data_IF_641032529530
#
_entry.id   IF_641032529530
#
_cell.length_a   1.000
_cell.length_b   1.000
_cell.length_c   1.000
_cell.angle_alpha   90.00
_cell.angle_beta   90.00
_cell.angle_gamma   90.00
#
_symmetry.space_group_name_H-M   'P 1'
#
loop_
_entity.id
_entity.type
_entity.pdbx_description
1 polymer ?
#
# COMPACT_ATOMS: atom_id res chain seq x y z
N UNK A 1 -3.64 -8.05 -20.11
CA UNK A 1 -2.56 -8.50 -19.47
C UNK A 1 -2.19 -7.41 -18.00
N UNK A 2 -1.93 -7.99 -16.99
CA UNK A 2 -1.94 -6.90 -15.84
C UNK A 2 -0.99 -7.60 -15.31
N UNK A 3 0.71 -6.77 -14.71
CA UNK A 3 1.39 -7.54 -14.03
C UNK A 3 1.51 -7.24 -12.58
N UNK A 4 0.07 -7.34 -12.03
CA UNK A 4 -0.69 -7.08 -10.90
C UNK A 4 -2.01 -7.77 -10.88
N UNK A 5 -2.38 -9.22 -11.04
CA UNK A 5 -3.73 -9.71 -11.68
C UNK A 5 -4.50 -9.95 -10.08
N UNK A 6 -3.41 -9.71 -9.67
CA UNK A 6 -4.42 -9.73 -7.95
C UNK A 6 -5.33 -8.44 -7.76
N UNK A 7 -4.79 -7.46 -7.80
CA UNK A 7 -5.76 -5.93 -7.64
C UNK A 7 -6.35 -6.50 -8.76
N UNK A 8 -6.44 -6.33 -9.76
CA UNK A 8 -7.52 -6.26 -11.05
C UNK A 8 -8.42 -7.27 -10.48
N UNK A 9 -8.44 -8.83 -10.59
CA UNK A 9 -9.25 -9.67 -9.96
C UNK A 9 -10.13 -9.16 -8.65
N UNK A 10 -9.63 -8.53 -7.98
CA UNK A 10 -10.30 -7.78 -6.67
C UNK A 10 -11.72 -7.26 -7.05
N UNK A 11 -10.85 -6.02 -8.07
CA UNK A 11 -11.96 -5.08 -8.33
C UNK A 11 -13.12 -5.72 -9.18
N UNK A 12 -12.52 -6.89 -10.12
CA UNK A 12 -13.62 -7.23 -10.87
C UNK A 12 -14.57 -7.74 -10.35
N UNK A 13 -14.14 -8.57 -9.02
CA UNK A 13 -15.29 -9.58 -8.20
C UNK A 13 -16.28 -8.19 -7.90
N UNK A 14 -15.52 -7.28 -6.94
CA UNK A 14 -16.39 -6.19 -6.08
C UNK A 14 -17.13 -5.26 -7.07
N UNK A 15 -16.87 -5.55 -8.41
CA UNK A 15 -17.75 -5.13 -9.52
C UNK A 15 -18.69 -5.61 -9.85
N UNK A 16 -18.63 -6.68 -10.10
CA UNK A 16 -19.89 -8.18 -10.01
C UNK A 16 -20.89 -8.46 -9.26
N UNK A 17 -20.42 -7.36 -8.04
CA UNK A 17 -21.31 -7.96 -6.62
C UNK A 17 -20.52 -8.88 -5.73
N UNK A 18 -19.83 -9.57 -5.80
CA UNK A 18 -18.99 -10.42 -5.20
C UNK A 18 -18.86 -9.19 -3.86
N UNK A 19 -19.07 -10.31 -2.38
CA UNK A 19 -18.08 -9.94 -1.28
C UNK A 19 -16.76 -10.41 -1.18
N UNK A 20 -15.58 -10.01 -1.05
CA UNK A 20 -14.65 -10.41 -0.71
C UNK A 20 -13.97 -10.49 1.04
N UNK A 21 -13.55 -11.31 1.77
CA UNK A 21 -13.08 -11.74 3.09
C UNK A 21 -12.25 -12.25 3.24
N UNK A 22 -11.59 -11.95 4.10
CA UNK A 22 -10.32 -12.02 5.23
C UNK A 22 -10.40 -13.44 5.97
N UNK A 23 -9.66 -14.46 5.97
CA UNK A 23 -9.58 -15.25 7.18
C UNK A 23 -8.56 -14.99 8.20
N UNK A 24 -8.69 -15.58 9.15
CA UNK A 24 -7.20 -14.99 10.57
C UNK A 24 -6.70 -16.10 9.86
N UNK A 25 -5.81 -16.45 8.91
CA UNK A 25 -4.86 -17.02 8.38
C UNK A 25 -3.35 -16.19 8.79
N UNK A 26 -2.19 -16.75 9.02
CA UNK A 26 -0.43 -16.25 8.58
C UNK A 26 0.03 -16.72 7.62
N UNK A 27 0.69 -16.01 6.94
CA UNK A 27 1.54 -16.89 5.58
C UNK A 27 2.83 -15.32 5.53
N UNK A 28 3.64 -15.94 5.78
CA UNK A 28 4.88 -15.88 5.34
C UNK A 28 5.77 -15.67 4.11
N UNK A 29 6.04 -14.88 3.57
CA UNK A 29 6.66 -14.83 2.52
C UNK A 29 8.07 -14.09 2.17
N UNK A 30 8.95 -14.74 0.92
CA UNK A 30 10.74 -13.99 1.06
C UNK A 30 10.15 -12.03 1.45
N UNK A 31 11.09 -11.52 1.83
CA UNK A 31 11.08 -10.02 1.43
C UNK A 31 12.47 -9.66 0.38
N UNK A 32 12.31 -9.14 -0.21
CA UNK A 32 13.96 -8.25 -1.08
C UNK A 32 14.75 -8.14 -0.49
N UNK A 33 15.73 -8.57 0.06
CA UNK A 33 16.95 -8.54 1.15
C UNK A 33 17.69 -7.54 -0.13
N UNK A 34 18.20 -7.43 -1.24
CA UNK A 34 19.11 -6.09 -1.56
C UNK A 34 18.02 -5.18 -2.42
N UNK A 35 18.48 -4.07 -2.28
CA UNK A 35 17.96 -2.81 -2.74
C UNK A 35 17.59 -2.77 -4.16
N UNK A 36 18.16 -3.22 -5.29
CA UNK A 36 17.88 -3.40 -6.32
C UNK A 36 16.80 -4.37 -6.43
N UNK A 37 16.12 -5.91 -6.02
CA UNK A 37 15.44 -6.65 -6.00
C UNK A 37 14.25 -5.49 -5.57
N UNK A 38 14.13 -4.90 -4.43
CA UNK A 38 13.40 -4.03 -4.06
C UNK A 38 12.95 -3.17 -4.81
N UNK A 39 13.72 -2.55 -5.62
CA UNK A 39 13.10 -1.00 -6.32
C UNK A 39 12.66 -2.29 -7.60
N UNK A 40 12.90 -3.08 -8.25
CA UNK A 40 12.01 -3.97 -9.24
C UNK A 40 11.18 -4.67 -9.11
N UNK A 41 10.81 -5.01 -7.56
CA UNK A 41 9.54 -5.47 -6.97
C UNK A 41 8.38 -4.25 -7.24
N UNK A 42 8.68 -3.08 -6.42
CA UNK A 42 7.99 -1.95 -6.40
C UNK A 42 7.83 -1.19 -7.42
N UNK A 43 8.68 -1.26 -8.75
CA UNK A 43 8.17 -0.72 -9.77
C UNK A 43 7.05 -1.46 -10.71
N UNK A 44 7.49 -2.83 -10.76
CA UNK A 44 6.34 -3.85 -10.98
C UNK A 44 4.73 -3.37 -10.27
N UNK A 45 4.83 -3.31 -8.68
CA UNK A 45 3.08 -3.11 -8.05
C UNK A 45 3.16 -1.73 -8.72
N UNK A 46 3.60 -0.81 -8.73
CA UNK A 46 3.25 0.92 -9.16
C UNK A 46 3.00 0.96 -10.37
N UNK A 47 3.29 -0.28 -11.35
CA UNK A 47 3.10 -0.36 -13.06
C UNK A 47 1.59 -0.94 -13.09
N UNK A 48 1.49 -1.92 -12.07
CA UNK A 48 0.06 -3.21 -12.15
C UNK A 48 -0.65 -2.16 -11.66
N UNK A 49 -0.55 -1.25 -10.56
CA UNK A 49 -1.53 -0.40 -9.82
C UNK A 49 -2.10 1.08 -11.15
N UNK A 50 -1.19 0.85 -11.82
CA UNK A 50 -1.62 2.33 -13.04
C UNK A 50 -2.23 1.61 -13.99
N UNK A 51 -2.00 -0.03 -14.25
CA UNK A 51 -2.63 -0.50 -15.51
C UNK A 51 -4.01 -1.06 -15.00
N UNK A 52 -3.91 -1.37 -13.72
CA UNK A 52 -5.69 -1.37 -12.94
C UNK A 52 -6.22 -0.30 -12.91
N UNK A 53 -5.58 1.19 -12.37
CA UNK A 53 -6.49 2.46 -12.45
C UNK A 53 -7.09 2.55 -14.39
N UNK A 54 -6.09 2.94 -14.76
CA UNK A 54 -6.35 3.23 -16.47
C UNK A 54 -7.55 1.73 -17.02
N UNK A 55 -7.42 0.56 -16.98
CA UNK A 55 -8.84 -0.14 -17.07
C UNK A 55 -9.77 0.31 -15.92
N UNK A 56 -9.71 0.56 -15.11
CA UNK A 56 -10.97 0.76 -14.06
C UNK A 56 -11.89 1.51 -14.31
N UNK A 57 -10.98 2.94 -14.65
CA UNK A 57 -11.01 4.09 -14.61
C UNK A 57 -11.70 4.96 -15.77
N UNK A 58 -11.71 4.09 -16.89
CA UNK A 58 -11.60 4.49 -18.49
C UNK A 58 -13.41 4.93 -18.54
N UNK A 59 -14.02 4.44 -17.76
CA UNK A 59 -15.77 4.58 -17.90
C UNK A 59 -16.03 4.87 -16.18
N UNK A 60 -15.94 6.15 -15.74
CA UNK A 60 -16.01 6.46 -14.34
C UNK A 60 -17.59 6.36 -13.97
N UNK A 61 -18.49 6.65 -14.73
CA UNK A 61 -20.01 6.67 -14.40
C UNK A 61 -19.93 5.36 -14.05
N UNK A 62 -19.39 3.87 -14.77
CA UNK A 62 -19.74 2.44 -14.65
C UNK A 62 -19.07 2.18 -13.51
N UNK A 63 -18.03 2.53 -12.85
CA UNK A 63 -17.29 2.35 -11.87
C UNK A 63 -18.34 2.55 -10.61
N UNK A 64 -18.71 3.88 -10.51
CA UNK A 64 -19.76 4.64 -9.65
C UNK A 64 -21.25 3.69 -9.49
N UNK A 65 -21.99 3.34 -10.87
CA UNK A 65 -22.58 2.13 -10.92
C UNK A 65 -22.59 0.59 -10.08
N UNK A 66 -21.51 0.11 -10.53
CA UNK A 66 -20.94 -0.83 -10.33
C UNK A 66 -20.76 -1.05 -8.77
N UNK A 67 -20.01 -0.16 -8.10
CA UNK A 67 -19.83 -0.53 -6.64
C UNK A 67 -20.45 0.32 -5.82
N UNK A 68 -21.59 0.88 -6.43
CA UNK A 68 -22.05 2.15 -5.81
C UNK A 68 -21.01 3.54 -5.01
N UNK A 69 -21.57 4.96 -4.79
CA UNK A 69 -20.65 5.95 -4.29
C UNK A 69 -19.13 6.05 -3.48
N UNK A 70 -19.48 5.10 -2.52
CA UNK A 70 -19.17 5.37 -1.10
C UNK A 70 -18.10 3.93 -1.72
N UNK A 71 -18.23 3.14 -2.27
CA UNK A 71 -16.78 2.11 -2.30
C UNK A 71 -16.25 2.58 -3.69
N UNK A 72 -16.83 3.64 -4.53
CA UNK A 72 -16.42 3.75 -5.61
C UNK A 72 -15.38 5.13 -5.43
N UNK A 73 -15.74 5.74 -4.47
CA UNK A 73 -14.88 6.80 -3.70
C UNK A 73 -13.88 7.16 -2.73
N UNK A 74 -13.48 5.50 -1.84
CA UNK A 74 -12.66 4.96 -1.71
C UNK A 74 -11.96 4.09 -2.72
N UNK A 75 -12.22 3.93 -3.59
CA UNK A 75 -11.34 3.22 -4.60
C UNK A 75 -10.28 4.22 -5.11
N UNK A 76 -11.11 5.34 -5.80
CA UNK A 76 -10.64 6.23 -6.45
C UNK A 76 -9.35 6.83 -5.54
N UNK A 77 -9.91 6.92 -4.08
CA UNK A 77 -9.09 7.48 -3.02
C UNK A 77 -8.14 6.61 -3.17
N UNK A 78 -7.83 5.16 -2.82
CA UNK A 78 -6.49 4.44 -2.83
C UNK A 78 -5.83 4.83 -4.20
N UNK A 79 -6.37 4.70 -5.51
CA UNK A 79 -5.63 4.95 -6.76
C UNK A 79 -4.55 5.99 -6.28
N UNK A 80 -5.28 6.89 -6.52
CA UNK A 80 -5.24 8.71 -6.36
C UNK A 80 -3.76 8.72 -4.95
N UNK A 81 -4.28 7.95 -3.97
CA UNK A 81 -2.86 8.05 -2.59
C UNK A 81 -1.76 7.21 -2.87
N UNK A 82 -1.83 6.39 -3.16
CA UNK A 82 -1.34 4.88 -3.74
C UNK A 82 0.06 5.35 -5.10
N UNK A 83 -0.66 6.65 -5.96
CA UNK A 83 0.03 6.69 -7.13
C UNK A 83 0.78 8.17 -7.42
N UNK A 84 -0.47 9.07 -6.83
CA UNK A 84 0.31 10.62 -6.67
C UNK A 84 1.20 11.15 -5.49
N UNK A 85 0.59 10.23 -4.32
CA UNK A 85 1.65 10.09 -3.05
C UNK A 85 3.05 9.82 -3.36
N UNK A 86 3.84 8.63 -4.35
CA UNK A 86 4.96 8.54 -4.66
C UNK A 86 5.80 9.47 -5.54
N UNK A 87 5.00 9.73 -6.67
CA UNK A 87 5.12 10.50 -7.60
C UNK A 87 5.11 12.08 -7.41
N UNK A 88 4.26 12.46 -6.58
CA UNK A 88 4.82 13.91 -5.92
C UNK A 88 5.00 14.21 -4.76
N UNK A 89 5.10 13.54 -3.90
CA UNK A 89 5.37 13.40 -2.60
C UNK A 89 7.23 14.07 -2.33
N UNK A 90 7.61 13.68 -2.96
CA UNK A 90 9.57 14.22 -2.68
C UNK A 90 9.47 15.72 -3.20
N UNK A 91 8.52 16.13 -4.50
CA UNK A 91 8.28 17.86 -4.58
C UNK A 91 7.55 18.95 -4.07
N UNK A 92 6.77 17.98 -3.50
CA UNK A 92 5.37 18.66 -2.49
C UNK A 92 6.23 18.80 -1.26
N UNK A 93 7.23 17.67 -0.45
CA UNK A 93 8.00 17.87 0.57
C UNK A 93 9.25 18.61 0.13
N UNK A 94 9.97 18.55 -0.56
CA UNK A 94 10.80 19.36 -1.01
C UNK A 94 10.55 21.10 -1.24
N UNK A 95 8.70 21.44 -1.56
CA UNK A 95 8.74 22.73 -1.69
C UNK A 95 8.08 22.98 -0.53
N UNK A 96 7.49 22.55 0.36
CA UNK A 96 7.50 22.77 1.87
C UNK A 96 8.79 22.98 2.63
N UNK A 97 9.52 21.73 2.46
CA UNK A 97 10.91 22.29 2.60
C UNK A 97 11.42 23.56 2.93
N UNK A 98 11.80 24.04 1.74
CA UNK A 98 11.78 25.71 1.03
C UNK A 98 11.50 26.43 1.57
N UNK A 99 9.58 26.16 1.93
CA UNK A 99 8.83 27.61 2.45
C UNK A 99 9.10 27.80 3.89
N UNK A 100 9.55 26.10 4.91
CA UNK A 100 9.57 26.45 6.45
C UNK A 100 11.49 27.49 6.17
N UNK A 101 11.97 27.05 5.57
CA UNK A 101 13.59 27.86 5.76
C UNK A 101 13.63 29.33 4.98
N UNK A 102 13.35 29.39 3.67
CA UNK A 102 13.06 30.19 2.74
C UNK A 102 11.94 31.21 2.78
N UNK A 103 10.54 30.57 3.12
CA UNK A 103 9.29 31.47 2.33
C UNK A 103 8.74 31.71 4.12
N UNK A 104 7.40 32.04 3.98
CA UNK A 104 6.60 32.47 4.70
C UNK A 104 6.01 31.56 5.50
N UNK A 105 6.39 29.88 5.56
CA UNK A 105 5.07 29.00 5.67
C UNK A 105 5.47 29.07 7.55
N UNK A 106 5.92 29.88 8.31
CA UNK A 106 6.16 30.05 9.64
C UNK A 106 5.81 31.11 10.54
N UNK A 107 6.30 32.07 9.03
CA UNK A 107 5.82 33.30 9.18
C UNK A 107 5.13 34.22 8.32
N UNK A 108 3.32 33.83 8.34
CA UNK A 108 3.06 34.13 7.10
C UNK A 108 2.42 35.88 7.84
N UNK A 109 1.92 36.60 6.56
CA UNK A 109 1.57 37.56 7.15
C UNK A 109 -0.15 38.55 6.63
N UNK A 110 0.15 37.73 5.28
CA UNK A 110 -1.15 38.31 4.48
C UNK A 110 -2.26 37.44 5.26
N UNK A 111 -3.78 37.40 4.83
CA UNK A 111 -4.72 36.49 5.20
C UNK A 111 -4.36 35.39 4.50
N UNK A 112 -4.14 35.19 3.02
CA UNK A 112 -4.08 34.19 2.23
C UNK A 112 -2.65 33.21 2.47
N UNK A 113 -1.42 34.33 2.76
CA UNK A 113 -0.93 33.31 3.09
C UNK A 113 -0.77 32.43 4.77
N UNK A 114 -1.78 32.79 5.12
CA UNK A 114 -1.99 32.44 6.66
C UNK A 114 -2.70 31.23 6.35
N UNK A 115 -3.69 31.35 5.63
CA UNK A 115 -4.98 30.29 5.12
C UNK A 115 -3.75 28.98 4.84
N UNK A 116 -3.11 29.46 4.14
CA UNK A 116 -2.34 28.38 3.19
C UNK A 116 -1.32 27.82 3.83
N UNK A 117 -0.67 28.11 4.63
CA UNK A 117 0.63 27.86 6.01
C UNK A 117 -0.42 27.07 6.44
N UNK A 118 -1.42 27.13 7.32
CA UNK A 118 -2.16 26.38 8.20
C UNK A 118 -2.72 25.28 7.19
N UNK A 119 -3.39 25.17 5.87
CA UNK A 119 -3.24 24.34 5.24
C UNK A 119 -2.18 23.20 5.07
N UNK A 120 -0.96 23.56 4.96
CA UNK A 120 0.05 23.00 4.29
C UNK A 120 0.71 22.05 6.22
N UNK A 121 0.48 22.38 7.04
CA UNK A 121 0.71 22.32 8.46
C UNK A 121 -0.17 21.48 8.50
N UNK A 122 -1.17 21.42 8.77
CA UNK A 122 -2.28 20.54 8.93
C UNK A 122 -2.31 18.92 8.10
N UNK A 123 -2.01 19.72 6.86
CA UNK A 123 -1.85 18.40 5.43
C UNK A 123 -0.57 17.50 6.32
N UNK A 124 0.60 18.26 6.43
CA UNK A 124 1.72 17.58 6.71
C UNK A 124 1.37 16.88 8.16
N UNK A 125 1.05 17.29 9.37
CA UNK A 125 0.80 16.38 10.38
C UNK A 125 0.30 15.38 10.00
N UNK A 126 -1.28 15.72 9.73
CA UNK A 126 -2.42 14.60 9.16
C UNK A 126 -1.55 13.23 8.56
N UNK A 127 -0.81 13.25 7.61
CA UNK A 127 -0.23 12.95 6.61
C UNK A 127 0.81 12.30 7.64
N UNK A 128 1.55 12.55 8.40
CA UNK A 128 2.73 12.13 8.94
C UNK A 128 1.81 11.24 10.09
N UNK A 129 0.70 11.61 10.44
CA UNK A 129 -0.01 10.40 11.49
C UNK A 129 -0.41 9.23 10.57
N UNK A 130 -1.28 9.58 9.20
CA UNK A 130 -1.51 8.45 8.92
C UNK A 130 -0.37 7.52 8.31
N UNK A 131 0.66 8.19 8.14
CA UNK A 131 2.02 6.88 7.85
C UNK A 131 2.47 6.23 8.52
N UNK A 132 2.77 7.16 9.82
CA UNK A 132 2.93 5.99 11.28
C UNK A 132 2.36 5.47 11.97
N UNK A 133 0.63 5.72 12.23
CA UNK A 133 0.13 4.86 12.83
C UNK A 133 -0.43 3.71 12.87
N UNK A 134 -0.56 3.49 11.34
CA UNK A 134 -0.49 1.95 11.13
C UNK A 134 0.56 1.54 11.34
N UNK A 135 1.84 1.72 10.74
CA UNK A 135 2.81 0.94 10.96
C UNK A 135 3.07 0.51 12.50
N UNK A 136 2.71 1.52 13.20
CA UNK A 136 2.92 1.58 14.83
C UNK A 136 1.80 0.67 15.42
N UNK A 137 1.03 0.86 15.00
CA UNK A 137 -0.55 -0.66 15.34
C UNK A 137 0.15 -1.93 14.59
N UNK A 138 0.69 -1.83 13.39
CA UNK A 138 1.08 -3.21 12.82
C UNK A 138 2.18 -3.84 13.85
N UNK A 139 3.15 -3.24 14.14
CA UNK A 139 4.00 -3.52 15.00
C UNK A 139 3.94 -3.83 16.24
N UNK A 140 3.05 -3.44 17.15
CA UNK A 140 2.36 -3.74 18.10
C UNK A 140 1.22 -4.88 18.05
N UNK A 141 0.60 -5.21 17.36
CA UNK A 141 -0.24 -6.62 16.74
C UNK A 141 1.04 -7.53 16.47
N UNK A 142 1.84 -7.48 16.03
CA UNK A 142 3.16 -8.48 15.65
C UNK A 142 4.35 -8.73 16.32
N UNK A 143 4.31 -7.73 17.35
CA UNK A 143 5.07 -8.08 18.43
C UNK A 143 6.58 -7.38 18.08
N UNK A 144 6.76 -7.02 16.67
CA UNK A 144 8.08 -5.90 16.68
C UNK A 144 8.01 -4.61 16.90
N UNK A 145 7.77 -4.15 17.81
CA UNK A 145 8.17 -2.89 18.32
C UNK A 145 9.71 -2.84 18.70
N UNK A 146 10.44 -3.85 19.03
CA UNK A 146 11.79 -3.95 19.26
C UNK A 146 12.53 -3.01 18.26
N UNK A 147 11.63 -3.27 16.41
CA UNK A 147 12.42 -2.60 15.80
C UNK A 147 11.35 -1.27 15.39
N UNK A 148 11.01 -0.63 16.22
CA UNK A 148 10.47 0.96 15.83
C UNK A 148 11.82 2.19 15.74
N UNK A 149 12.98 1.73 15.86
CA UNK A 149 14.40 2.60 15.34
C UNK A 149 14.44 2.44 13.84
N UNK A 150 13.89 1.89 13.28
CA UNK A 150 13.75 1.35 11.89
C UNK A 150 13.24 2.39 11.38
N UNK A 151 11.81 3.32 12.33
CA UNK A 151 11.25 4.17 11.09
C UNK A 151 11.83 5.65 11.28
N UNK A 152 13.47 5.48 11.66
CA UNK A 152 14.24 6.72 10.75
C UNK A 152 14.35 6.53 9.49
N UNK A 153 14.22 5.29 9.01
CA UNK A 153 14.48 5.32 7.64
C UNK A 153 13.25 5.59 6.91
N UNK A 154 12.20 5.87 7.34
CA UNK A 154 10.98 6.26 6.70
C UNK A 154 10.91 7.26 5.77
N UNK A 155 11.57 8.19 5.24
CA UNK A 155 12.00 9.31 4.36
C UNK A 155 12.73 8.65 2.95
N UNK A 156 13.89 7.31 3.55
CA UNK A 156 14.54 7.10 2.90
C UNK A 156 13.99 5.89 2.05
N UNK A 157 12.91 5.22 2.62
CA UNK A 157 12.01 4.24 2.07
C UNK A 157 10.61 5.43 1.18
N UNK A 158 10.43 6.32 1.36
CA UNK A 158 9.03 7.07 0.61
C UNK A 158 10.13 7.51 -1.01
N UNK A 159 11.65 7.79 -0.37
CA UNK A 159 12.14 8.00 -1.73
C UNK A 159 12.57 6.81 -3.23
N UNK A 160 12.56 5.78 -2.26
CA UNK A 160 13.05 4.63 -2.87
C UNK A 160 11.32 3.89 -3.83
N UNK A 161 9.94 4.22 -2.70
CA UNK A 161 8.93 4.29 -3.42
C UNK A 161 8.87 5.85 -4.60
N UNK A 162 9.20 6.19 -4.52
CA UNK A 162 9.47 7.71 -5.31
C UNK A 162 10.10 7.11 -7.09
N UNK A 163 11.23 6.67 -6.46
CA UNK A 163 12.13 6.40 -7.82
C UNK A 163 11.39 5.16 -8.83
N UNK A 164 10.90 4.35 -7.82
CA UNK A 164 9.96 3.17 -8.25
C UNK A 164 8.80 3.69 -9.46
N UNK A 165 8.16 4.56 -8.87
CA UNK A 165 6.96 5.32 -9.11
C UNK A 165 7.40 5.38 -10.46
N UNK A 166 8.25 6.60 -10.22
CA UNK A 166 8.56 7.35 -12.06
C UNK A 166 9.62 6.28 -12.83
N UNK A 167 10.15 5.36 -12.19
CA UNK A 167 10.49 4.24 -13.14
C UNK A 167 9.14 3.05 -13.56
N UNK A 168 8.08 3.11 -12.96
CA UNK A 168 7.21 2.40 -13.38
C UNK A 168 6.34 3.20 -14.60
N UNK A 169 6.15 4.32 -14.56
CA UNK A 169 5.85 5.30 -15.53
C UNK A 169 6.81 5.38 -16.88
N UNK A 170 7.66 5.36 -16.46
CA UNK A 170 8.52 5.08 -17.83
C UNK A 170 8.07 3.83 -18.08
N UNK A 171 8.31 3.01 -17.73
CA UNK A 171 8.42 1.12 -18.19
C UNK A 171 6.85 1.03 -18.91
N UNK A 172 5.68 1.71 -18.19
CA UNK A 172 4.53 1.55 -18.66
C UNK A 172 4.66 2.20 -20.24
N UNK A 173 5.05 3.41 -20.09
CA UNK A 173 4.90 3.96 -21.89
C UNK A 173 5.86 2.90 -22.32
N UNK A 174 6.62 2.56 -22.12
CA UNK A 174 8.00 1.69 -23.05
C UNK A 174 8.05 0.04 -23.24
N UNK A 175 7.52 -0.85 -22.24
CA UNK A 175 7.52 -1.84 -21.91
C UNK A 175 6.18 -2.17 -21.25
N UNK A 176 4.83 -1.90 -21.47
CA UNK A 176 3.42 -1.88 -20.70
C UNK A 176 3.55 -3.49 -19.74
N UNK A 177 4.03 -4.34 -20.71
CA UNK A 177 3.83 -5.98 -20.26
C UNK A 177 4.74 -6.89 -19.92
N UNK A 178 5.98 -5.85 -19.77
CA UNK A 178 6.91 -6.54 -19.22
C UNK A 178 7.80 -6.95 -18.08
N UNK A 179 7.43 -8.24 -17.73
CA UNK A 179 7.66 -8.57 -16.14
C UNK A 179 8.79 -8.72 -15.37
N UNK A 180 9.59 -7.67 -15.01
CA UNK A 180 10.42 -8.25 -13.93
C UNK A 180 10.62 -8.89 -12.82
N UNK A 181 11.01 -10.14 -12.60
CA UNK A 181 10.96 -11.13 -12.17
C UNK A 181 11.91 -10.89 -11.14
N UNK A 182 11.59 -11.12 -10.04
CA UNK A 182 12.73 -11.01 -8.87
C UNK A 182 13.32 -12.39 -8.33
N UNK A 183 14.64 -12.64 -8.16
CA UNK A 183 15.28 -14.01 -7.98
C UNK A 183 14.59 -14.32 -6.60
N UNK A 184 14.34 -15.67 -6.27
CA UNK A 184 13.80 -16.03 -4.95
C UNK A 184 14.76 -16.70 -4.37
N UNK A 185 14.70 -16.70 -3.38
CA UNK A 185 16.07 -17.69 -2.19
C UNK A 185 17.06 -17.16 -2.05
N UNK A 186 16.98 -15.71 -1.48
CA UNK A 186 18.57 -15.07 -1.37
C UNK A 186 18.16 -14.76 0.03
N UNK A 187 17.27 -15.36 0.85
CA UNK A 187 17.30 -14.97 2.37
C UNK A 187 17.32 -16.04 3.02
N UNK A 188 18.03 -15.87 3.85
CA UNK A 188 18.15 -17.23 5.12
C UNK A 188 17.13 -17.58 6.01
N UNK A 189 16.25 -18.49 6.25
CA UNK A 189 15.22 -18.77 6.81
C UNK A 189 16.05 -19.14 8.26
N UNK A 190 15.56 -18.18 8.80
CA UNK A 190 15.91 -17.84 10.42
C UNK A 190 15.35 -19.36 11.01
N UNK A 191 15.85 -19.98 11.83
CA UNK A 191 15.64 -21.20 12.61
C UNK A 191 13.90 -20.52 13.01
N UNK A 192 12.93 -20.88 13.48
CA UNK A 192 11.99 -21.15 13.67
C UNK A 192 12.32 -21.47 14.95
N UNK A 193 12.00 -20.78 15.81
CA UNK A 193 11.88 -21.32 17.56
C UNK A 193 10.70 -21.26 17.31
N UNK A 194 10.29 -22.95 17.75
CA UNK A 194 9.37 -23.37 17.52
C UNK A 194 8.34 -22.82 19.11
N UNK A 195 7.67 -21.53 18.79
CA UNK A 195 6.88 -21.31 19.51
C UNK A 195 6.36 -21.90 20.23
N UNK A 196 5.94 -22.33 21.81
CA UNK A 196 5.59 -23.57 22.26
C UNK A 196 4.01 -23.83 21.90
N UNK A 197 3.60 -25.14 21.78
CA UNK A 197 2.15 -25.86 21.71
C UNK A 197 1.26 -24.76 21.80
N UNK A 198 0.46 -24.16 20.78
CA UNK A 198 -0.70 -23.99 21.13
C UNK A 198 -1.01 -24.45 19.85
N UNK A 199 -1.84 -25.71 19.40
CA UNK A 199 -2.49 -26.25 18.89
C UNK A 199 -3.58 -25.42 18.68
N UNK A 200 -3.48 -24.96 16.91
CA UNK A 200 -4.38 -24.36 16.15
C UNK A 200 -5.46 -25.00 15.70
N UNK A 201 -5.73 -26.25 15.63
CA UNK A 201 -6.97 -27.15 15.70
C UNK A 201 -7.78 -27.56 16.44
N UNK A 202 -7.58 -27.15 17.55
CA UNK A 202 -8.66 -27.65 18.69
C UNK A 202 -9.89 -26.81 18.30
N UNK A 203 -10.35 -26.47 17.69
CA UNK A 203 -11.75 -26.19 16.94
C UNK A 203 -13.04 -26.64 18.15
N UNK A 204 -13.42 -25.87 19.04
CA UNK A 204 -14.35 -26.39 19.88
C UNK A 204 -15.70 -25.99 19.04
N UNK A 205 -15.62 -26.48 17.98
CA UNK A 205 -16.77 -26.74 16.94
C UNK A 205 -16.92 -28.32 16.70
N UNK A 206 -17.94 -29.13 16.86
CA UNK A 206 -18.07 -30.28 16.48
C UNK A 206 -18.05 -30.09 15.13
N UNK A 207 -17.80 -31.35 14.13
CA UNK A 207 -18.24 -30.94 12.92
C UNK A 207 -19.10 -31.77 12.38
N UNK A 208 -19.77 -30.67 11.63
CA UNK A 208 -21.13 -30.70 10.83
C UNK A 208 -21.98 -31.98 10.43
N UNK A 209 -20.53 -32.90 9.79
CA UNK A 209 -20.83 -33.55 8.76
C UNK A 209 -20.70 -35.31 9.37
N UNK A 210 -21.28 -35.57 10.19
CA UNK A 210 -21.34 -36.75 11.24
C UNK A 210 -22.84 -36.90 11.18
N UNK A 211 -23.75 -36.40 10.63
CA UNK A 211 -24.96 -37.46 10.92
C UNK A 211 -25.76 -37.79 9.99
N UNK A 212 -25.01 -39.44 10.20
CA UNK A 212 -25.37 -40.44 9.26
C UNK A 212 -26.39 -40.49 7.97
N UNK A 213 -25.80 -40.87 7.39
CA UNK A 213 -26.63 -41.96 6.16
C UNK A 213 -27.08 -42.94 7.01
N UNK A 214 -28.10 -43.44 7.27
CA UNK A 214 -28.42 -44.90 7.00
C UNK A 214 -29.49 -45.27 8.27
N UNK A 215 -31.19 -45.05 8.25
CA UNK A 215 -31.98 -46.06 8.28
C UNK A 215 -33.12 -45.77 7.65
#
# INVERSE_FOLDING_TARGET
FNVTEDADLGLRLARAGFEVRTFASQTFEEAPAVFGALVKQRTRWFKGWMQTFIVHCRRPMRLFVDLGSRRAIAVLAMFASGLLGPLLGPFLAARMAYDAIFGALLAPVAPLEIALSTLWCCLAIAGAISLILPIAMGMRRRGLTRFRRALIYLPLWLMMLSIAAWRAVYELWRRPFHWEKTEHGLTIRGVVEAEKDVDPFVSREEPLFDQEAGA
#
